data_IF_590234607989
#
_entry.id   IF_590234607989
#
_cell.length_a   1.000
_cell.length_b   1.000
_cell.length_c   1.000
_cell.angle_alpha   90.00
_cell.angle_beta   90.00
_cell.angle_gamma   90.00
#
_symmetry.space_group_name_H-M   'P 1'
#
loop_
_entity.id
_entity.type
_entity.pdbx_description
1 polymer ?
#
# COMPACT_ATOMS: atom_id res chain seq x y z
N UNK A 1 -32.21 -8.84 -10.86
CA UNK A 1 -31.28 -9.28 -9.79
C UNK A 1 -30.29 -8.92 -11.06
N UNK A 2 -29.19 -7.76 -10.71
CA UNK A 2 -28.08 -8.00 -11.09
C UNK A 2 -27.05 -7.99 -10.25
N UNK A 3 -25.98 -8.67 -10.70
CA UNK A 3 -24.98 -9.05 -9.34
C UNK A 3 -24.10 -7.63 -9.45
N UNK A 4 -23.65 -7.18 -8.45
CA UNK A 4 -23.36 -5.74 -8.02
C UNK A 4 -21.48 -6.60 -8.32
N UNK A 5 -20.98 -6.77 -8.81
CA UNK A 5 -19.77 -7.02 -9.08
C UNK A 5 -18.99 -5.90 -8.40
N UNK A 6 -18.00 -6.09 -7.26
CA UNK A 6 -17.11 -5.34 -6.47
C UNK A 6 -16.64 -4.80 -7.32
N UNK A 7 -16.93 -3.72 -7.86
CA UNK A 7 -16.16 -2.93 -8.32
C UNK A 7 -14.22 -2.60 -8.15
N UNK A 8 -13.26 -2.98 -8.84
CA UNK A 8 -12.11 -3.11 -8.63
C UNK A 8 -11.87 -1.41 -7.62
N UNK A 9 -11.03 -1.21 -6.54
CA UNK A 9 -10.89 0.09 -6.63
C UNK A 9 -9.55 1.12 -7.52
N UNK A 10 -10.40 2.01 -7.80
CA UNK A 10 -9.82 2.68 -8.69
C UNK A 10 -7.69 2.85 -8.73
N UNK A 11 -8.16 3.60 -7.30
CA UNK A 11 -6.51 3.64 -6.40
C UNK A 11 -6.15 2.35 -6.08
N UNK A 12 -4.32 2.53 -5.65
CA UNK A 12 -3.86 1.39 -4.54
C UNK A 12 -2.26 0.84 -5.73
N UNK A 13 -1.69 -0.15 -5.52
CA UNK A 13 -0.56 -0.55 -6.07
C UNK A 13 -0.80 -0.67 -7.38
N UNK A 14 -0.18 -0.09 -8.67
CA UNK A 14 0.06 -0.32 -10.01
C UNK A 14 0.49 -1.93 -10.37
N UNK A 15 1.39 -2.50 -9.35
CA UNK A 15 1.95 -3.62 -10.14
C UNK A 15 2.36 -4.28 -8.21
N UNK A 16 2.72 -5.32 -8.18
CA UNK A 16 3.00 -6.30 -7.00
C UNK A 16 4.06 -5.36 -6.04
N UNK A 17 5.19 -5.00 -6.98
CA UNK A 17 6.42 -4.70 -6.95
C UNK A 17 6.46 -3.42 -6.56
N UNK A 18 5.40 -2.91 -6.59
CA UNK A 18 5.14 -1.04 -6.26
C UNK A 18 5.34 -1.26 -4.64
N UNK A 19 6.10 0.04 -4.08
CA UNK A 19 6.69 0.36 -2.99
C UNK A 19 5.89 1.60 -2.50
N UNK A 20 5.04 1.62 -1.05
CA UNK A 20 4.78 2.54 -0.45
C UNK A 20 6.08 3.44 0.92
N UNK A 21 6.27 4.36 0.69
CA UNK A 21 7.01 4.65 1.80
C UNK A 21 6.37 4.57 2.96
N UNK A 22 6.66 3.80 4.29
CA UNK A 22 6.18 3.61 5.41
C UNK A 22 6.70 3.83 6.73
N UNK A 23 8.59 4.21 6.12
CA UNK A 23 9.64 4.00 7.10
C UNK A 23 9.72 5.39 8.00
N UNK A 24 9.38 6.47 6.66
CA UNK A 24 9.18 8.20 7.05
C UNK A 24 10.76 8.73 6.90
N UNK A 25 10.53 9.92 7.55
CA UNK A 25 12.00 10.62 7.24
C UNK A 25 13.20 10.53 8.05
N UNK A 26 14.23 9.97 7.32
CA UNK A 26 15.73 9.57 7.98
C UNK A 26 16.95 10.73 7.55
N UNK A 27 17.56 10.82 7.98
CA UNK A 27 18.69 11.27 7.72
C UNK A 27 19.75 10.27 6.80
N UNK A 28 19.69 10.77 5.58
CA UNK A 28 19.90 9.94 4.79
C UNK A 28 21.54 9.60 4.36
N UNK A 29 22.15 8.74 4.18
CA UNK A 29 23.70 9.28 3.22
C UNK A 29 23.68 9.46 1.90
N UNK A 30 23.87 10.33 1.47
CA UNK A 30 24.09 10.85 0.14
C UNK A 30 25.63 10.31 -0.57
N UNK A 31 26.03 10.48 -1.97
CA UNK A 31 27.09 10.80 -2.81
C UNK A 31 27.15 12.59 -3.05
N UNK A 32 28.18 12.85 -3.56
CA UNK A 32 28.48 14.21 -3.92
C UNK A 32 27.69 14.80 -5.04
N UNK A 33 26.58 13.87 -5.50
CA UNK A 33 26.01 15.13 -6.23
C UNK A 33 24.48 14.79 -5.61
N UNK A 34 24.29 14.83 -4.70
CA UNK A 34 23.42 14.37 -3.57
C UNK A 34 22.45 13.33 -3.85
N UNK A 35 22.58 12.22 -4.50
CA UNK A 35 21.69 11.25 -4.84
C UNK A 35 21.79 10.10 -3.41
N UNK A 36 21.05 9.41 -3.19
CA UNK A 36 21.06 8.66 -1.71
C UNK A 36 21.90 7.52 -2.70
N UNK A 37 22.93 7.05 -1.81
CA UNK A 37 23.72 6.03 -1.85
C UNK A 37 22.69 4.82 -1.72
N UNK A 38 22.47 3.74 -2.56
CA UNK A 38 21.98 2.19 -2.36
C UNK A 38 21.77 1.78 -1.34
N UNK A 39 22.70 1.75 -0.27
CA UNK A 39 22.63 1.34 1.36
C UNK A 39 22.69 2.50 1.55
N UNK A 40 21.70 2.70 3.36
CA UNK A 40 21.05 3.12 4.32
C UNK A 40 21.50 2.70 5.47
N UNK A 41 22.18 3.26 6.88
CA UNK A 41 22.30 2.96 7.84
C UNK A 41 21.84 3.64 8.98
N UNK A 42 21.28 3.53 10.02
CA UNK A 42 20.79 4.37 10.91
C UNK A 42 21.70 4.23 12.39
N UNK A 43 23.19 4.62 11.51
CA UNK A 43 24.50 5.25 12.64
C UNK A 43 24.55 3.67 13.79
N UNK A 44 23.71 2.93 13.63
CA UNK A 44 24.30 1.45 14.75
C UNK A 44 24.47 0.34 13.40
N UNK A 45 24.16 -0.66 13.71
CA UNK A 45 24.62 -2.25 12.91
C UNK A 45 23.37 -2.06 11.91
N UNK A 46 22.34 -1.88 11.70
CA UNK A 46 21.28 -2.00 10.85
C UNK A 46 21.24 -1.28 9.80
N UNK A 47 21.09 -1.76 8.41
CA UNK A 47 21.41 -0.98 7.30
C UNK A 47 19.92 -1.80 6.42
N UNK A 48 19.95 -1.10 5.53
CA UNK A 48 18.75 -1.34 4.13
C UNK A 48 19.06 -0.84 3.20
N UNK A 49 18.35 -1.56 1.76
CA UNK A 49 19.00 -0.78 0.65
C UNK A 49 17.78 -0.08 0.43
N UNK A 50 17.98 1.35 -0.57
CA UNK A 50 16.94 2.21 -1.04
C UNK A 50 16.89 2.28 -2.70
N UNK A 51 15.90 2.78 -3.29
CA UNK A 51 15.59 2.65 -4.51
C UNK A 51 16.02 4.65 -4.61
N UNK A 52 16.22 4.69 -6.31
CA UNK A 52 16.88 6.29 -6.63
C UNK A 52 15.71 7.33 -5.69
N UNK A 53 14.87 7.25 -5.54
CA UNK A 53 14.16 8.25 -4.58
C UNK A 53 14.31 8.04 -3.09
N UNK A 54 15.47 7.40 -2.64
CA UNK A 54 15.50 7.29 -0.90
C UNK A 54 14.65 6.42 -0.25
N UNK A 55 13.31 5.65 -1.20
CA UNK A 55 12.56 4.59 -0.22
C UNK A 55 13.13 3.08 -0.19
N UNK A 56 13.18 2.97 1.17
CA UNK A 56 13.57 1.04 1.59
C UNK A 56 12.76 0.20 0.29
N UNK A 57 13.74 -0.61 -0.05
CA UNK A 57 13.58 -1.49 -1.17
C UNK A 57 13.80 -3.18 -0.84
N UNK A 58 14.07 -3.08 0.73
CA UNK A 58 14.98 -4.23 1.26
C UNK A 58 14.18 -4.79 2.80
N UNK A 59 14.42 -5.87 3.37
CA UNK A 59 14.66 -5.91 4.60
C UNK A 59 15.57 -4.78 5.01
N UNK A 60 15.71 -4.85 6.56
CA UNK A 60 16.35 -4.53 6.97
C UNK A 60 17.75 -5.24 7.51
N UNK A 61 19.16 -4.99 7.36
CA UNK A 61 19.97 -6.36 7.72
C UNK A 61 20.90 -5.70 8.47
N UNK A 62 21.98 -6.42 8.72
CA UNK A 62 23.41 -5.69 8.40
C UNK A 62 23.92 -4.80 7.74
N UNK A 63 25.46 -4.67 8.42
CA UNK A 63 26.37 -4.05 7.87
C UNK A 63 27.43 -4.81 6.45
N UNK A 64 26.91 -5.63 6.32
CA UNK A 64 27.21 -6.68 5.19
C UNK A 64 25.91 -6.73 4.12
N UNK A 65 24.83 -6.22 4.43
CA UNK A 65 23.89 -6.36 3.08
C UNK A 65 24.14 -5.56 2.22
N UNK A 66 24.06 -6.65 0.89
CA UNK A 66 24.40 -5.90 -0.31
C UNK A 66 23.77 -5.42 -1.22
N UNK A 67 23.51 -4.23 -1.65
CA UNK A 67 22.19 -3.19 -2.39
C UNK A 67 22.98 -2.91 -3.50
N UNK A 68 22.27 -3.15 -4.77
CA UNK A 68 22.08 -3.16 -6.32
C UNK A 68 20.93 -1.27 -5.90
N UNK A 69 21.84 -0.64 -7.29
CA UNK A 69 21.14 0.25 -7.76
C UNK A 69 19.76 -0.13 -8.32
N UNK A 70 18.95 0.40 -8.19
CA UNK A 70 17.36 0.81 -8.87
C UNK A 70 17.40 1.80 -8.89
N UNK A 71 16.47 2.01 -9.98
CA UNK A 71 15.67 3.50 -10.56
C UNK A 71 14.41 3.37 -10.02
N UNK A 72 13.86 4.10 -9.89
CA UNK A 72 12.40 4.32 -9.81
C UNK A 72 11.99 4.91 -11.00
N UNK A 73 10.87 5.01 -12.28
CA UNK A 73 10.90 4.92 -13.42
C UNK A 73 9.66 5.37 -13.43
N UNK A 74 8.44 5.10 -12.45
CA UNK A 74 7.51 4.85 -12.09
C UNK A 74 6.87 5.54 -10.74
N UNK A 75 6.33 6.66 -10.94
CA UNK A 75 5.40 7.03 -9.59
C UNK A 75 3.98 6.79 -10.03
N UNK A 76 2.84 6.48 -9.04
CA UNK A 76 1.51 6.70 -8.66
C UNK A 76 1.32 7.33 -8.09
N UNK A 77 0.21 8.23 -8.21
CA UNK A 77 -0.04 9.42 -7.36
C UNK A 77 -1.52 9.03 -7.13
N UNK A 78 -1.88 8.40 -5.85
CA UNK A 78 -3.41 8.56 -5.18
C UNK A 78 -3.46 10.26 -4.79
N UNK A 79 -4.14 10.81 -5.76
CA UNK A 79 -4.36 11.94 -5.15
C UNK A 79 -5.69 12.72 -4.86
N UNK A 80 -6.16 12.34 -3.25
CA UNK A 80 -7.68 12.48 -2.87
C UNK A 80 -7.66 14.55 -2.39
N UNK A 81 -8.94 14.83 -3.61
CA UNK A 81 -9.21 16.14 -3.32
C UNK A 81 -10.22 16.69 -2.37
N UNK A 82 -10.31 17.64 -2.06
CA UNK A 82 -11.41 18.08 -1.48
C UNK A 82 -13.13 18.33 -2.19
N UNK A 83 -14.13 17.64 -1.77
CA UNK A 83 -15.12 17.67 -2.55
C UNK A 83 -15.38 19.15 -3.45
N UNK A 84 -15.79 19.08 -5.05
CA UNK A 84 -15.62 19.96 -5.68
C UNK A 84 -17.04 21.15 -5.47
N UNK A 85 -16.70 22.47 -5.92
CA UNK A 85 -18.18 22.71 -6.10
C UNK A 85 -18.91 22.75 -7.16
N UNK A 86 -18.42 22.39 -8.44
CA UNK A 86 -19.47 21.67 -9.38
C UNK A 86 -18.26 20.38 -10.15
N UNK A 87 -19.30 19.75 -10.63
CA UNK A 87 -18.89 18.68 -11.28
C UNK A 87 -17.31 18.46 -12.08
N UNK A 88 -16.35 18.00 -12.12
CA UNK A 88 -14.69 17.96 -12.69
C UNK A 88 -15.17 17.04 -14.13
N UNK A 89 -14.96 18.23 -15.24
CA UNK A 89 -14.58 17.43 -16.47
C UNK A 89 -13.34 16.30 -16.23
N UNK A 90 -13.73 15.12 -16.21
CA UNK A 90 -12.33 14.18 -16.15
C UNK A 90 -11.81 14.38 -17.75
N UNK A 91 -12.02 14.80 -18.42
CA UNK A 91 -11.32 14.95 -19.80
C UNK A 91 -10.06 16.21 -19.49
N UNK A 92 -10.55 17.25 -19.17
CA UNK A 92 -9.08 18.08 -18.84
C UNK A 92 -8.41 17.83 -17.77
N UNK A 93 -8.52 16.47 -17.01
CA UNK A 93 -7.62 16.53 -15.30
C UNK A 93 -6.50 15.96 -15.97
N UNK A 94 -5.80 15.45 -17.21
CA UNK A 94 -4.75 15.06 -17.41
C UNK A 94 -3.84 16.37 -18.01
N UNK A 95 -4.72 17.65 -18.75
CA UNK A 95 -3.70 18.34 -18.91
C UNK A 95 -3.49 19.71 -17.59
N UNK A 96 -4.47 19.48 -17.25
CA UNK A 96 -4.57 20.36 -15.73
C UNK A 96 -3.14 19.99 -14.80
N UNK A 97 -3.55 18.65 -14.72
CA UNK A 97 -2.48 18.17 -13.75
C UNK A 97 -0.64 18.25 -14.72
N UNK A 98 -0.77 17.83 -15.54
CA UNK A 98 0.67 18.24 -16.42
C UNK A 98 0.85 19.66 -16.37
N UNK A 99 0.25 20.34 -16.37
CA UNK A 99 0.71 21.80 -16.23
C UNK A 99 1.12 22.45 -15.00
N UNK A 100 0.32 22.00 -14.05
CA UNK A 100 0.31 21.75 -12.58
C UNK A 100 1.29 21.66 -11.69
N UNK A 101 1.97 20.51 -12.38
CA UNK A 101 3.11 19.24 -12.15
C UNK A 101 4.09 20.35 -12.41
N UNK A 102 4.39 20.51 -14.07
CA UNK A 102 5.33 21.66 -14.78
C UNK A 102 5.28 22.86 -14.04
N UNK A 103 4.78 23.73 -14.15
CA UNK A 103 4.92 24.84 -13.45
C UNK A 103 4.85 24.49 -11.98
N UNK A 104 4.98 23.86 -11.27
CA UNK A 104 5.13 24.03 -9.28
C UNK A 104 6.59 22.99 -9.09
N UNK A 105 6.84 22.24 -9.94
CA UNK A 105 7.84 20.86 -9.41
C UNK A 105 8.56 21.21 -10.90
N UNK A 106 8.50 21.81 -11.82
CA UNK A 106 9.88 21.48 -12.98
C UNK A 106 9.52 20.38 -13.58
N UNK A 107 8.60 19.52 -13.15
CA UNK A 107 8.16 18.24 -14.17
C UNK A 107 8.80 18.06 -15.78
N UNK A 108 9.31 17.34 -16.76
CA UNK A 108 9.37 17.88 -17.68
C UNK A 108 7.97 17.25 -18.29
N UNK A 109 7.81 17.92 -19.68
CA UNK A 109 6.44 17.27 -20.45
C UNK A 109 6.19 16.38 -20.71
N UNK A 110 5.17 15.67 -20.24
CA UNK A 110 4.81 14.14 -21.24
C UNK A 110 5.47 13.14 -20.55
N UNK A 111 5.89 13.28 -19.15
CA UNK A 111 6.40 12.16 -18.09
C UNK A 111 4.64 12.17 -17.55
N UNK A 112 3.42 12.54 -17.57
CA UNK A 112 2.05 12.04 -17.34
C UNK A 112 1.57 11.21 -18.38
N UNK A 113 1.63 9.47 -17.78
CA UNK A 113 1.24 9.05 -19.27
C UNK A 113 -0.42 8.92 -19.03
N UNK A 114 -1.07 8.39 -17.39
CA UNK A 114 -2.40 8.12 -17.44
C UNK A 114 -2.74 9.05 -16.40
N UNK A 115 -4.16 9.09 -16.39
CA UNK A 115 -4.93 10.12 -15.21
C UNK A 115 -6.62 9.26 -15.73
N UNK A 116 -6.93 8.60 -14.21
CA UNK A 116 -7.93 8.09 -13.83
C UNK A 116 -8.38 8.89 -12.78
N UNK A 117 -10.41 8.94 -12.76
CA UNK A 117 -10.66 9.71 -11.93
C UNK A 117 -11.95 8.98 -11.41
N UNK A 118 -12.38 9.08 -10.02
CA UNK A 118 -13.32 8.31 -9.62
C UNK A 118 -13.89 9.33 -8.55
N UNK A 119 -14.93 10.30 -9.24
CA UNK A 119 -15.88 11.78 -8.84
C UNK A 119 -16.51 11.00 -7.48
N UNK A 120 -16.69 9.86 -6.65
CA UNK A 120 -17.51 9.22 -5.73
C UNK A 120 -16.67 9.02 -4.42
N UNK A 121 -15.34 8.83 -4.81
CA UNK A 121 -14.11 8.75 -4.28
C UNK A 121 -13.12 10.04 -3.65
N UNK A 122 -13.60 10.83 -4.78
CA UNK A 122 -12.38 12.20 -4.82
C UNK A 122 -11.85 11.84 -5.34
N UNK A 123 -11.41 11.29 -5.78
CA UNK A 123 -10.03 10.46 -6.01
C UNK A 123 -9.55 10.47 -7.36
N UNK A 124 -8.33 11.10 -7.81
CA UNK A 124 -7.60 11.21 -8.99
C UNK A 124 -6.41 10.43 -8.61
N UNK A 125 -5.86 9.25 -10.05
CA UNK A 125 -4.80 8.23 -9.99
C UNK A 125 -4.47 9.02 -11.13
N UNK A 126 -3.11 9.17 -10.77
CA UNK A 126 -1.83 10.07 -12.17
C UNK A 126 -0.60 9.05 -11.86
N UNK A 127 -0.69 8.08 -13.11
CA UNK A 127 0.70 7.53 -13.42
C UNK A 127 1.47 8.64 -14.06
N UNK A 128 3.22 9.17 -13.26
CA UNK A 128 3.99 9.32 -13.73
C UNK A 128 5.04 8.66 -14.12
N UNK A 129 5.55 8.78 -15.59
CA UNK A 129 6.59 7.34 -16.16
C UNK A 129 7.30 8.34 -16.63
N UNK A 130 8.85 7.81 -16.59
CA UNK A 130 9.83 7.82 -17.76
C UNK A 130 10.51 6.27 -18.58
N UNK A 131 11.49 7.01 -18.84
CA UNK A 131 11.53 5.50 -19.54
C UNK A 131 12.75 4.74 -18.38
N UNK A 132 12.88 3.17 -18.86
CA UNK A 132 13.40 2.48 -18.11
C UNK A 132 14.49 2.62 -18.36
N UNK A 133 15.59 2.67 -17.59
CA UNK A 133 17.33 3.26 -17.57
C UNK A 133 17.22 4.82 -17.54
N UNK A 134 16.11 5.41 -17.34
CA UNK A 134 16.63 7.30 -17.52
C UNK A 134 17.13 7.30 -16.27
N UNK A 135 17.90 7.98 -16.41
CA UNK A 135 18.57 8.35 -15.45
C UNK A 135 18.72 10.35 -15.63
N UNK A 136 18.36 11.16 -16.22
CA UNK A 136 18.12 12.10 -16.48
C UNK A 136 16.89 12.72 -15.96
N UNK A 137 16.20 12.00 -15.68
CA UNK A 137 14.60 12.29 -15.24
C UNK A 137 14.55 12.13 -13.93
N UNK A 138 14.53 13.10 -12.70
CA UNK A 138 14.41 12.59 -11.56
C UNK A 138 12.72 12.99 -10.65
N UNK A 139 12.26 11.69 -10.98
CA UNK A 139 10.56 12.05 -10.42
C UNK A 139 10.93 12.04 -8.60
N UNK A 140 11.77 12.02 -7.79
CA UNK A 140 11.86 11.40 -6.61
C UNK A 140 11.37 12.83 -6.00
N UNK A 141 12.28 14.05 -6.18
CA UNK A 141 11.92 15.52 -6.36
C UNK A 141 10.61 16.31 -5.92
N UNK A 142 9.80 15.67 -7.19
CA UNK A 142 8.55 15.96 -7.74
C UNK A 142 7.72 15.48 -6.72
N UNK A 143 7.65 13.92 -6.38
CA UNK A 143 7.16 13.28 -5.42
C UNK A 143 7.28 13.65 -3.94
N UNK A 144 8.61 13.82 -3.90
CA UNK A 144 8.80 14.29 -2.33
C UNK A 144 8.49 16.11 -2.02
N UNK A 145 8.13 16.82 -3.20
CA UNK A 145 7.66 18.02 -2.78
C UNK A 145 6.11 18.22 -2.55
N UNK A 146 5.96 17.16 -3.88
CA UNK A 146 3.79 17.28 -3.55
C UNK A 146 3.60 16.55 -2.45
N UNK A 147 4.30 15.80 -2.07
CA UNK A 147 3.94 14.84 -1.11
C UNK A 147 4.02 16.03 0.49
N UNK A 148 5.19 16.92 0.67
CA UNK A 148 4.75 17.73 1.79
C UNK A 148 3.98 18.98 1.32
N UNK A 149 3.82 19.51 0.42
CA UNK A 149 2.63 20.17 -0.03
C UNK A 149 1.12 19.96 0.14
N UNK A 150 0.73 18.57 0.31
CA UNK A 150 -0.20 18.08 0.13
C UNK A 150 -0.38 17.51 1.83
N UNK A 151 0.75 16.74 2.52
CA UNK A 151 0.24 16.52 3.96
C UNK A 151 0.81 17.03 5.00
N UNK A 152 1.82 18.23 4.47
CA UNK A 152 2.29 18.86 5.58
C UNK A 152 2.23 20.35 4.99
N UNK A 153 3.49 20.80 4.77
CA UNK A 153 3.60 22.64 4.42
C UNK A 153 4.68 22.54 3.58
N UNK A 154 4.00 23.27 2.42
CA UNK A 154 5.12 23.44 1.43
C UNK A 154 6.29 24.22 1.42
N UNK A 155 7.33 23.18 0.73
CA UNK A 155 8.87 23.54 1.20
C UNK A 155 9.20 24.97 0.05
N UNK A 156 8.21 25.64 -0.36
CA UNK A 156 8.44 26.91 -1.34
C UNK A 156 8.48 27.71 -0.67
N UNK A 157 9.47 29.14 -0.57
CA UNK A 157 9.22 30.39 -0.47
C UNK A 157 7.65 30.88 -0.01
N UNK A 158 7.41 30.72 -1.62
CA UNK A 158 5.67 31.43 -1.03
C UNK A 158 4.94 29.65 -0.10
N UNK A 159 4.00 30.13 0.79
CA UNK A 159 3.23 28.96 1.02
C UNK A 159 2.31 28.63 0.84
N UNK A 160 1.76 29.46 -0.51
CA UNK A 160 0.79 28.47 -1.36
C UNK A 160 0.22 27.31 -1.61
N UNK A 161 -0.39 26.26 -0.95
CA UNK A 161 -0.57 24.84 -1.23
C UNK A 161 -1.16 24.86 -2.88
N UNK A 162 -0.65 23.43 -3.51
CA UNK A 162 -1.34 23.13 -4.03
C UNK A 162 -2.75 23.27 -4.83
N UNK A 163 -2.99 23.92 -5.69
CA UNK A 163 -4.20 23.85 -6.75
C UNK A 163 -3.90 23.45 -8.15
N UNK A 164 -4.46 22.92 -8.33
CA UNK A 164 -5.03 22.42 -9.59
C UNK A 164 -6.08 22.73 -10.10
N UNK A 165 -5.88 23.88 -11.43
CA UNK A 165 -7.11 24.57 -12.13
C UNK A 165 -7.82 23.70 -13.14
N UNK A 166 -8.86 23.33 -13.09
CA UNK A 166 -9.46 22.79 -13.89
C UNK A 166 -10.86 23.47 -14.59
N UNK A 167 -10.60 23.66 -15.44
CA UNK A 167 -11.99 24.18 -16.41
C UNK A 167 -12.31 25.66 -15.24
N UNK A 168 -11.47 26.47 -14.77
CA UNK A 168 -11.47 27.75 -14.45
C UNK A 168 -12.06 27.41 -12.59
N UNK A 169 -11.80 26.10 -12.07
CA UNK A 169 -12.18 25.73 -10.98
C UNK A 169 -10.80 25.41 -9.89
N UNK A 170 -10.50 25.50 -8.90
CA UNK A 170 -9.07 25.49 -8.21
C UNK A 170 -9.54 24.53 -7.62
N UNK A 171 -9.33 22.99 -7.98
CA UNK A 171 -8.89 21.77 -7.05
C UNK A 171 -8.01 21.71 -6.12
N UNK A 172 -8.06 21.45 -4.55
CA UNK A 172 -7.34 21.21 -3.67
C UNK A 172 -7.25 19.74 -3.15
N UNK A 173 -6.26 19.69 -2.72
CA UNK A 173 -5.61 17.86 -2.31
C UNK A 173 -5.97 18.17 -0.55
N UNK A 174 -6.56 16.94 -0.31
CA UNK A 174 -6.21 16.34 1.55
C UNK A 174 -5.37 15.87 1.84
N UNK A 175 -5.16 14.56 0.58
CA UNK A 175 -4.62 13.48 0.83
C UNK A 175 -3.33 13.02 -0.33
N UNK A 176 -2.16 12.32 -0.05
CA UNK A 176 -1.56 11.45 -1.19
C UNK A 176 -0.79 10.53 -0.84
N UNK A 177 -1.45 9.04 -1.63
CA UNK A 177 -0.57 8.42 -1.53
C UNK A 177 0.52 8.36 -2.41
N UNK A 178 1.86 7.72 -2.54
CA UNK A 178 2.36 7.85 -3.55
C UNK A 178 2.86 6.23 -3.77
N UNK A 179 3.00 5.61 -4.64
CA UNK A 179 3.99 4.59 -5.04
C UNK A 179 4.80 4.48 -5.86
N UNK A 180 6.03 4.20 -5.55
CA UNK A 180 6.99 3.89 -6.40
C UNK A 180 7.29 2.55 -7.06
N UNK A 181 7.63 2.56 -8.36
CA UNK A 181 7.93 1.31 -9.14
C UNK A 181 9.83 1.25 -9.80
N UNK A 182 10.23 1.01 -9.52
CA UNK A 182 11.67 0.35 -9.72
C UNK A 182 11.84 -0.11 -10.94
N UNK A 183 12.84 0.03 -11.61
CA UNK A 183 13.25 -1.24 -12.65
C UNK A 183 13.80 -2.51 -12.51
N UNK A 184 13.70 -2.83 -11.36
CA UNK A 184 14.68 -3.81 -10.03
C UNK A 184 13.40 -4.18 -9.23
N UNK A 185 12.66 -5.39 -9.53
CA UNK A 185 11.46 -5.25 -8.36
C UNK A 185 12.32 -5.63 -6.56
N UNK A 186 12.11 -5.30 -5.48
CA UNK A 186 12.69 -5.07 -3.92
C UNK A 186 12.71 -6.43 -3.61
N UNK A 187 13.75 -6.65 -3.09
CA UNK A 187 13.79 -7.86 -2.01
C UNK A 187 13.61 -8.27 -0.73
N UNK A 188 12.01 -7.97 -0.35
CA UNK A 188 11.49 -8.27 0.92
C UNK A 188 11.41 -9.68 0.98
N UNK A 189 11.97 -10.47 2.48
CA UNK A 189 11.56 -11.47 2.02
C UNK A 189 10.25 -11.58 2.61
N UNK A 190 9.23 -12.15 2.35
CA UNK A 190 7.50 -12.25 2.94
C UNK A 190 7.78 -12.95 4.30
N UNK A 191 8.05 -12.37 5.56
CA UNK A 191 7.65 -12.75 6.77
C UNK A 191 6.59 -13.45 6.90
N UNK A 192 6.59 -15.11 6.05
CA UNK A 192 5.79 -15.88 6.57
C UNK A 192 5.19 -16.02 7.91
N UNK A 193 3.96 -16.20 7.83
CA UNK A 193 3.30 -16.09 9.09
C UNK A 193 4.02 -16.82 10.39
N UNK A 194 4.70 -16.04 11.13
CA UNK A 194 5.54 -16.28 12.25
C UNK A 194 5.30 -17.45 12.86
N UNK A 195 6.45 -18.31 13.08
CA UNK A 195 6.08 -20.09 12.95
C UNK A 195 4.91 -19.88 14.77
N UNK A 196 5.25 -19.23 15.61
CA UNK A 196 4.32 -18.58 16.74
C UNK A 196 2.70 -18.88 16.38
N UNK A 197 2.21 -18.06 14.97
CA UNK A 197 0.88 -17.98 14.68
C UNK A 197 0.27 -19.20 14.20
N UNK A 198 1.05 -19.50 13.45
CA UNK A 198 0.83 -21.11 13.35
C UNK A 198 0.62 -22.44 14.34
N UNK A 199 1.45 -22.06 15.13
CA UNK A 199 1.48 -23.13 16.52
C UNK A 199 0.39 -22.58 17.20
N UNK A 200 -0.07 -21.18 17.42
CA UNK A 200 -1.16 -21.07 18.26
C UNK A 200 -2.67 -21.33 17.41
N UNK A 201 -2.11 -21.76 16.25
CA UNK A 201 -3.90 -21.70 14.91
C UNK A 201 -3.70 -23.21 15.26
N UNK A 202 -2.45 -23.87 14.95
CA UNK A 202 -2.95 -25.95 15.06
C UNK A 202 -3.45 -26.18 16.16
N UNK A 203 -2.77 -25.64 18.04
CA UNK A 203 -3.36 -25.67 19.15
C UNK A 203 -5.28 -25.19 19.43
N UNK A 204 -5.67 -24.55 18.83
CA UNK A 204 -6.69 -23.74 18.72
C UNK A 204 -8.00 -24.58 17.87
N UNK A 205 -7.09 -25.52 16.94
CA UNK A 205 -8.08 -26.75 16.02
C UNK A 205 -8.06 -27.93 16.69
N UNK A 206 -6.53 -28.38 17.60
CA UNK A 206 -6.73 -29.40 18.16
C UNK A 206 -7.56 -29.85 19.71
N UNK A 207 -7.61 -28.50 20.21
CA UNK A 207 -8.48 -28.06 21.46
C UNK A 207 -10.24 -28.21 20.86
N UNK A 208 -10.35 -27.44 19.87
CA UNK A 208 -11.91 -27.78 19.34
C UNK A 208 -12.28 -29.13 18.70
N UNK A 209 -11.24 -29.81 18.07
CA UNK A 209 -11.49 -30.67 16.93
C UNK A 209 -11.75 -32.13 18.59
N UNK A 210 -10.44 -31.78 19.69
CA UNK A 210 -10.80 -32.70 20.77
C UNK A 210 -11.82 -32.14 22.07
N UNK A 211 -12.33 -31.54 21.94
CA UNK A 211 -13.62 -31.08 22.67
C UNK A 211 -14.74 -31.49 22.05
N UNK A 212 -14.61 -31.29 20.95
CA UNK A 212 -16.51 -32.04 19.54
C UNK A 212 -16.42 -33.73 19.69
N UNK A 213 -14.91 -34.29 19.59
CA UNK A 213 -14.72 -35.44 19.89
C UNK A 213 -15.50 -35.95 21.67
N UNK A 214 -15.22 -35.41 22.27
CA UNK A 214 -15.52 -36.10 23.81
C UNK A 214 -17.23 -35.64 24.09
N UNK A 215 -17.59 -34.75 23.71
CA UNK A 215 -19.05 -34.25 23.46
C UNK A 215 -19.38 -35.35 22.94
N UNK A 216 -19.34 -35.67 21.41
CA UNK A 216 -19.52 -36.70 20.90
C UNK A 216 -19.64 -38.00 21.53
N UNK A 217 -18.49 -38.28 21.95
CA UNK A 217 -18.80 -39.91 23.19
C UNK A 217 -19.44 -39.74 24.20
N UNK A 218 -19.52 -38.61 24.84
CA UNK A 218 -20.47 -38.35 25.83
C UNK A 218 -22.17 -38.45 25.26
N UNK A 219 -22.46 -37.78 24.42
CA UNK A 219 -23.74 -37.94 23.78
C UNK A 219 -24.35 -39.85 23.38
N UNK A 220 -23.35 -40.58 23.03
CA UNK A 220 -23.20 -41.60 22.40
C UNK A 220 -23.08 -42.46 23.47
N UNK A 221 -22.94 -42.10 24.63
CA UNK A 221 -22.96 -42.71 25.54
C UNK A 221 -23.97 -42.18 26.75
N UNK A 222 -24.66 -41.23 26.81
CA UNK A 222 -25.85 -40.57 27.13
C UNK A 222 -26.98 -41.90 26.51
N UNK A 223 -27.22 -42.01 24.92
CA UNK A 223 -28.13 -42.46 24.10
C UNK A 223 -28.48 -43.77 24.52
N UNK A 224 -26.49 -44.57 24.70
CA UNK A 224 -26.89 -46.09 25.14
C UNK A 224 -27.36 -46.42 26.35
N UNK A 225 -27.39 -45.19 27.37
CA UNK A 225 -28.12 -45.16 28.39
C UNK A 225 -29.68 -45.59 28.45
N UNK A 226 -30.12 -44.34 27.98
CA UNK A 226 -31.06 -44.04 27.69
C UNK A 226 -32.21 -45.15 27.04
N UNK A 227 -31.33 -46.27 26.24
CA UNK A 227 -31.98 -47.32 25.45
C UNK A 227 -32.19 -48.18 26.15
N UNK A 228 -31.30 -48.43 27.53
CA UNK A 228 -31.35 -49.57 28.35
C UNK A 228 -32.36 -49.10 29.74
N UNK A 229 -32.48 -47.86 29.35
CA UNK A 229 -33.86 -47.23 30.38
C UNK A 229 -35.30 -47.59 30.24
N UNK A 230 -35.29 -47.39 28.76
CA UNK A 230 -36.57 -47.59 28.35
C UNK A 230 -37.10 -49.56 28.06
N UNK A 231 -35.66 -50.27 27.96
CA UNK A 231 -36.35 -51.29 28.03
C UNK A 231 -36.68 -51.85 29.69
N UNK A 232 -35.81 -51.29 30.77
CA UNK A 232 -36.39 -51.77 31.80
C UNK A 232 -37.66 -50.98 32.33
N UNK A 233 -37.95 -49.80 31.93
CA UNK A 233 -39.27 -49.30 32.08
C UNK A 233 -40.49 -50.30 31.74
N UNK A 234 -40.57 -51.16 30.27
CA UNK A 234 -41.48 -51.92 29.77
C UNK A 234 -41.49 -53.08 30.35
N UNK A 235 -40.06 -53.45 30.91
CA UNK A 235 -40.40 -54.67 32.16
C UNK A 235 -40.98 -54.49 33.18
N UNK A 236 -40.88 -53.37 33.38
CA UNK A 236 -41.77 -52.79 35.34
C UNK A 236 -43.27 -52.54 34.85
N UNK A 237 -43.40 -52.35 34.04
CA UNK A 237 -45.07 -52.20 33.08
C UNK A 237 -46.04 -53.28 33.11
N UNK A 238 -45.03 -54.22 33.37
CA UNK A 238 -45.89 -55.77 32.82
C UNK A 238 -45.54 -56.43 34.28
N UNK A 239 -45.67 -55.98 35.60
CA UNK A 239 -45.85 -56.93 36.85
C UNK A 239 -47.35 -56.21 37.71
#
# INVERSE_FOLDING_TARGET
MQRRMRGKRLGGKPVETAIVDNDGIYDPDCDATGQFRTKQCNNTEVCWCVNSAGVRRSDKGDKGIECEQAETYWVRLDLTHTPPTSPIDSTKIKAAIDTALQQRYQLEKGLVKDVQYDENANLMVVDVKKDIGDRVQDLSRMTYYLMKDVKESPLFRSKSKLQVNIDGQNVTFKDVVIYYVDEKAPTFTMKRVTGGIIAVIVVVILVLIGGLLILYFIRKREEAMYSKGQERQMDNVQN
#
